data_IF_301117710394
#
_entry.id   IF_301117710394
#
_cell.length_a   1.000
_cell.length_b   1.000
_cell.length_c   1.000
_cell.angle_alpha   90.00
_cell.angle_beta   90.00
_cell.angle_gamma   90.00
#
_symmetry.space_group_name_H-M   'P 1'
#
loop_
_entity.id
_entity.type
_entity.pdbx_description
1 polymer ?
#
# COMPACT_ATOMS: atom_id res chain seq x y z
N UNK A 1 -25.39 32.31 10.79
CA UNK A 1 -25.29 30.61 11.34
C UNK A 1 -23.80 30.56 10.43
N UNK A 2 -22.61 30.64 11.30
CA UNK A 2 -21.18 29.72 10.80
C UNK A 2 -21.63 28.06 10.11
N UNK A 3 -21.84 28.66 8.70
CA UNK A 3 -21.39 26.96 8.29
C UNK A 3 -19.97 26.18 9.15
N UNK A 4 -20.81 24.89 9.15
CA UNK A 4 -19.51 23.66 9.64
C UNK A 4 -18.61 24.17 9.03
N UNK A 5 -17.22 24.14 9.66
CA UNK A 5 -16.12 23.92 8.50
C UNK A 5 -16.17 22.39 8.04
N UNK A 6 -16.18 21.70 8.69
CA UNK A 6 -16.14 20.43 8.31
C UNK A 6 -17.27 19.89 6.90
N UNK A 7 -18.40 20.23 7.15
CA UNK A 7 -19.37 20.23 5.97
C UNK A 7 -19.02 20.93 4.80
N UNK A 8 -18.53 22.57 4.71
CA UNK A 8 -18.02 22.99 4.08
C UNK A 8 -16.63 22.36 3.13
N UNK A 9 -16.08 21.75 4.11
CA UNK A 9 -14.73 20.88 3.56
C UNK A 9 -15.40 19.93 2.59
N UNK A 10 -16.48 19.24 3.11
CA UNK A 10 -16.64 17.46 1.86
C UNK A 10 -17.53 17.64 1.10
N UNK A 11 -18.45 19.30 1.10
CA UNK A 11 -19.31 19.23 -0.12
C UNK A 11 -18.31 20.34 -0.96
N UNK A 12 -17.45 21.12 -0.38
CA UNK A 12 -16.38 21.36 -1.70
C UNK A 12 -15.93 20.21 -2.90
N UNK A 13 -15.08 18.92 -1.76
CA UNK A 13 -14.36 18.11 -1.79
C UNK A 13 -15.59 17.22 -3.27
N UNK A 14 -16.60 17.23 -2.44
CA UNK A 14 -17.33 16.33 -3.70
C UNK A 14 -18.36 16.71 -4.50
N UNK A 15 -17.94 18.09 -4.74
CA UNK A 15 -18.88 19.51 -5.41
C UNK A 15 -20.29 18.74 -5.77
N UNK A 16 -20.97 18.69 -4.14
CA UNK A 16 -22.16 18.23 -3.99
C UNK A 16 -22.64 18.69 -3.04
N UNK A 17 -24.25 18.50 -2.98
CA UNK A 17 -24.40 18.57 -1.19
C UNK A 17 -24.54 17.80 -0.44
N UNK A 18 -24.29 17.99 0.63
CA UNK A 18 -24.26 16.74 1.98
C UNK A 18 -25.08 17.47 3.09
N UNK A 19 -25.76 16.49 3.74
CA UNK A 19 -25.90 17.01 5.19
C UNK A 19 -25.39 16.10 6.38
N UNK A 20 -25.67 16.19 7.60
CA UNK A 20 -25.86 14.99 8.79
C UNK A 20 -24.17 14.52 9.02
N UNK A 21 -23.38 15.89 8.25
CA UNK A 21 -21.30 15.80 8.83
C UNK A 21 -20.77 15.55 9.87
N UNK A 22 -20.35 14.55 9.92
CA UNK A 22 -19.99 13.90 11.07
C UNK A 22 -18.38 12.88 11.05
N UNK A 23 -17.56 13.48 12.15
CA UNK A 23 -16.73 12.43 11.85
C UNK A 23 -15.88 11.83 13.29
N UNK A 24 -14.70 11.02 12.68
CA UNK A 24 -14.35 10.37 14.11
C UNK A 24 -12.91 9.41 13.74
N UNK A 25 -12.13 9.87 14.63
CA UNK A 25 -11.07 9.61 14.24
C UNK A 25 -10.42 8.31 14.34
N UNK A 26 -10.22 7.35 13.34
CA UNK A 26 -10.31 5.59 13.57
C UNK A 26 -8.48 5.27 13.70
N UNK A 27 -7.75 5.95 13.49
CA UNK A 27 -6.61 6.09 13.81
C UNK A 27 -5.81 7.21 13.85
N UNK A 28 -4.94 7.43 14.70
CA UNK A 28 -3.79 8.61 14.76
C UNK A 28 -2.72 8.44 15.52
N UNK A 29 -1.22 8.47 14.83
CA UNK A 29 -0.06 8.15 15.18
C UNK A 29 0.95 9.70 14.57
N UNK A 30 2.30 10.19 14.89
CA UNK A 30 2.43 10.66 14.59
C UNK A 30 3.04 10.72 13.12
N UNK A 31 2.90 9.65 12.17
CA UNK A 31 3.21 9.70 10.75
C UNK A 31 1.86 9.81 10.19
N UNK A 32 0.29 9.57 10.52
CA UNK A 32 -0.76 9.82 10.05
C UNK A 32 -2.17 10.41 10.99
N UNK A 33 -2.73 10.78 10.64
CA UNK A 33 -4.33 10.63 10.58
C UNK A 33 -5.16 10.14 10.32
N UNK A 34 -5.96 8.73 10.13
CA UNK A 34 -7.21 8.55 9.83
C UNK A 34 -8.26 8.78 10.37
N UNK A 35 -9.30 9.49 9.71
CA UNK A 35 -10.84 10.38 10.18
C UNK A 35 -11.55 9.28 9.05
N UNK A 36 -12.65 9.29 9.53
CA UNK A 36 -13.38 8.41 9.17
C UNK A 36 -14.78 9.57 8.83
N UNK A 37 -15.39 9.78 7.76
CA UNK A 37 -15.99 11.00 7.68
C UNK A 37 -17.60 10.05 6.91
N UNK A 38 -18.63 10.71 8.00
CA UNK A 38 -19.97 9.81 7.58
C UNK A 38 -20.96 11.33 7.30
N UNK A 39 -21.82 11.30 6.30
CA UNK A 39 -22.65 12.45 5.82
C UNK A 39 -23.54 11.56 5.18
N UNK A 40 -25.09 12.32 4.54
CA UNK A 40 -25.58 12.17 4.01
C UNK A 40 -25.63 12.68 2.47
N UNK A 41 -26.12 11.78 1.49
CA UNK A 41 -26.09 12.07 0.22
C UNK A 41 -27.16 11.80 -0.50
N UNK A 42 -27.81 12.46 -1.14
CA UNK A 42 -28.97 11.92 -2.10
C UNK A 42 -29.72 11.10 -1.59
N UNK A 43 -29.98 11.38 -0.06
CA UNK A 43 -30.85 10.30 1.04
C UNK A 43 -30.46 9.26 1.72
N UNK A 44 -29.11 8.81 1.07
CA UNK A 44 -28.12 8.17 1.54
C UNK A 44 -27.34 8.08 2.44
N UNK A 45 -27.36 7.48 3.54
CA UNK A 45 -25.90 7.25 4.02
C UNK A 45 -24.50 7.14 3.71
N UNK A 46 -23.25 7.65 3.54
CA UNK A 46 -22.62 7.53 2.75
C UNK A 46 -21.21 7.99 3.81
N UNK A 47 -19.76 7.32 3.65
CA UNK A 47 -18.54 7.07 4.64
C UNK A 47 -17.23 7.47 3.28
N UNK A 48 -16.55 8.05 3.96
CA UNK A 48 -15.13 8.34 3.70
C UNK A 48 -13.91 8.31 4.48
N UNK A 49 -12.83 7.85 4.01
CA UNK A 49 -11.89 8.15 4.65
C UNK A 49 -10.97 8.98 4.41
N UNK A 50 -10.47 10.31 5.51
CA UNK A 50 -9.76 11.41 5.29
C UNK A 50 -8.48 10.81 6.06
N UNK A 51 -7.31 10.56 5.04
CA UNK A 51 -6.31 10.59 5.63
C UNK A 51 -5.49 11.50 5.53
N UNK A 52 -4.25 12.14 6.36
CA UNK A 52 -3.63 13.29 6.47
C UNK A 52 -2.21 12.25 6.94
N UNK A 53 -1.24 12.88 6.40
CA UNK A 53 -0.05 12.36 6.58
C UNK A 53 1.10 13.88 6.75
N UNK A 54 2.39 14.07 7.55
CA UNK A 54 2.92 14.59 7.49
C UNK A 54 3.66 15.32 6.13
N UNK A 55 4.46 16.11 5.91
CA UNK A 55 4.93 16.73 4.16
C UNK A 55 5.60 15.32 3.54
N UNK A 56 6.33 15.29 5.05
CA UNK A 56 7.68 14.20 4.27
C UNK A 56 7.42 13.11 4.24
N UNK A 57 6.15 12.71 4.97
CA UNK A 57 5.47 11.36 4.33
C UNK A 57 4.36 11.77 2.92
N UNK A 58 4.48 12.20 2.73
CA UNK A 58 3.40 12.50 1.70
C UNK A 58 3.38 11.85 0.27
N UNK A 59 4.18 10.86 -0.10
CA UNK A 59 4.31 10.21 -1.28
C UNK A 59 2.46 9.32 -1.35
N UNK A 60 1.93 9.04 -0.34
CA UNK A 60 1.23 7.39 -0.47
C UNK A 60 -0.87 8.88 -1.27
N UNK A 61 -0.54 10.31 -0.78
CA UNK A 61 -1.30 11.15 -0.78
C UNK A 61 -1.21 11.62 -2.29
N UNK A 62 -0.30 11.66 -2.98
CA UNK A 62 -0.05 11.85 -4.57
C UNK A 62 0.37 10.73 -5.16
N UNK A 63 0.79 9.53 -4.68
CA UNK A 63 0.49 8.03 -5.43
C UNK A 63 -0.99 7.49 -5.64
N UNK A 64 -1.60 7.25 -4.56
CA UNK A 64 -3.14 7.42 -4.69
C UNK A 64 -3.93 7.66 -5.78
N UNK A 65 -3.95 8.90 -5.75
CA UNK A 65 -4.89 10.11 -6.85
C UNK A 65 -4.21 9.01 -8.33
N UNK A 66 -2.83 8.60 -8.65
CA UNK A 66 -2.55 8.32 -9.34
C UNK A 66 -2.46 6.87 -9.78
N UNK A 67 -2.68 6.65 -9.19
CA UNK A 67 -3.23 4.81 -8.93
C UNK A 67 -4.76 4.26 -9.34
N UNK A 68 -5.53 5.48 -8.45
CA UNK A 68 -7.14 5.74 -8.55
C UNK A 68 -7.69 5.51 -10.67
N UNK A 69 -6.70 6.51 -11.08
CA UNK A 69 -6.70 6.62 -12.01
C UNK A 69 -6.74 6.01 -13.33
N UNK A 70 -5.93 4.35 -12.80
CA UNK A 70 -5.51 3.43 -13.58
C UNK A 70 -5.95 2.14 -13.37
N UNK A 71 -6.32 2.25 -12.22
CA UNK A 71 -6.74 0.64 -11.64
C UNK A 71 -7.94 1.16 -10.77
N UNK A 72 -9.05 -0.06 -10.18
CA UNK A 72 -9.79 -0.25 -9.28
C UNK A 72 -9.48 -1.17 -8.21
N UNK A 73 -8.12 -1.50 -8.21
CA UNK A 73 -7.29 -2.11 -6.99
C UNK A 73 -6.56 -1.64 -5.93
N UNK A 74 -7.03 0.32 -5.78
CA UNK A 74 -6.65 0.63 -4.76
C UNK A 74 -8.14 1.49 -4.12
N UNK A 75 -8.56 1.99 -3.24
CA UNK A 75 -9.20 2.99 -3.08
C UNK A 75 -9.51 4.20 -3.80
N UNK A 76 -11.38 4.38 -4.38
CA UNK A 76 -11.65 5.24 -5.07
C UNK A 76 -11.14 6.76 -4.35
N UNK A 77 -10.39 7.52 -5.03
CA UNK A 77 -10.01 8.72 -4.59
C UNK A 77 -11.03 9.81 -4.95
N UNK A 78 -11.59 10.58 -4.12
CA UNK A 78 -12.70 11.57 -4.33
C UNK A 78 -12.10 13.19 -4.35
N UNK A 79 -10.92 13.23 -3.84
CA UNK A 79 -10.28 14.54 -3.34
C UNK A 79 -9.02 14.28 -2.51
N UNK A 80 -7.76 15.40 -3.02
CA UNK A 80 -6.76 15.78 -2.53
C UNK A 80 -6.50 17.33 -2.14
N UNK A 81 -5.82 17.41 -1.08
CA UNK A 81 -5.17 18.51 -1.09
C UNK A 81 -4.55 19.45 0.23
N UNK A 82 -4.24 20.56 0.38
CA UNK A 82 -3.33 20.65 1.92
C UNK A 82 -4.70 21.41 2.56
N UNK A 83 -5.00 20.75 3.24
CA UNK A 83 -6.00 21.70 4.93
C UNK A 83 -6.02 22.91 4.71
N UNK A 84 -7.31 23.23 5.00
CA UNK A 84 -6.98 24.94 5.13
C UNK A 84 -6.11 25.22 6.69
N UNK A 85 -5.71 26.73 6.72
CA UNK A 85 -4.91 26.82 7.43
C UNK A 85 -4.96 26.96 9.31
N UNK A 86 -5.95 26.15 9.43
CA UNK A 86 -6.28 26.70 11.19
C UNK A 86 -5.78 24.67 11.91
N UNK A 87 -5.13 23.65 10.71
CA UNK A 87 -4.51 22.45 11.13
C UNK A 87 -3.17 22.45 10.45
N UNK A 88 -2.36 21.58 11.24
CA UNK A 88 -0.79 21.85 10.85
C UNK A 88 -1.34 21.36 9.11
N UNK A 89 -0.66 22.16 8.31
CA UNK A 89 -0.90 21.97 7.36
C UNK A 89 -0.33 20.54 6.37
N UNK A 90 -0.65 19.62 6.33
CA UNK A 90 -0.92 18.27 6.50
C UNK A 90 -1.11 17.90 5.06
N UNK A 91 -0.72 17.00 4.23
CA UNK A 91 -1.36 16.84 2.87
C UNK A 91 -2.22 15.59 3.28
N UNK A 92 -3.55 15.63 2.37
CA UNK A 92 -4.44 14.63 2.68
C UNK A 92 -5.03 14.44 1.06
N UNK A 93 -5.56 13.12 1.37
CA UNK A 93 -5.75 12.70 0.82
C UNK A 93 -7.33 12.05 1.19
N UNK A 94 -9.00 12.53 0.72
CA UNK A 94 -10.31 11.95 0.09
C UNK A 94 -10.49 10.54 -0.43
N UNK A 95 -10.36 9.35 0.57
CA UNK A 95 -10.80 8.13 -0.56
C UNK A 95 -12.03 7.51 0.29
N UNK A 96 -12.27 6.19 -0.62
CA UNK A 96 -13.30 5.55 -0.54
C UNK A 96 -13.50 4.90 1.41
N UNK A 97 -14.42 4.47 1.94
CA UNK A 97 -14.38 3.46 2.81
C UNK A 97 -14.48 2.16 2.64
N UNK A 98 -13.58 1.76 2.57
CA UNK A 98 -13.59 -0.08 3.00
C UNK A 98 -12.97 -0.22 4.03
N UNK A 99 -12.39 0.44 5.01
CA UNK A 99 -11.93 -0.11 6.14
C UNK A 99 -12.95 -1.26 7.10
N UNK A 100 -13.71 -1.67 7.08
CA UNK A 100 -14.26 -2.21 7.62
C UNK A 100 -14.91 -4.06 6.41
N UNK A 101 -14.21 -3.64 5.42
CA UNK A 101 -14.19 -4.77 4.75
C UNK A 101 -13.42 -5.40 4.82
N UNK A 102 -13.50 -7.52 4.87
CA UNK A 102 -12.73 -8.47 5.35
C UNK A 102 -11.49 -8.14 4.43
N UNK A 103 -10.73 -8.70 5.25
CA UNK A 103 -9.24 -8.93 5.18
C UNK A 103 -9.52 -10.05 3.61
N UNK A 104 -8.25 -9.55 2.26
CA UNK A 104 -8.49 -10.52 1.58
C UNK A 104 -8.07 -12.08 1.90
N UNK A 105 -6.99 -11.99 2.56
CA UNK A 105 -6.74 -13.38 3.07
C UNK A 105 -7.58 -14.20 3.63
N UNK A 106 -8.66 -13.53 4.54
CA UNK A 106 -9.70 -14.62 5.00
C UNK A 106 -10.27 -15.39 3.68
N UNK A 107 -10.36 -14.90 2.40
CA UNK A 107 -10.57 -16.08 1.19
C UNK A 107 -10.02 -16.44 0.77
N UNK A 108 -8.90 -15.48 -0.13
CA UNK A 108 -8.17 -16.83 -1.41
C UNK A 108 -6.71 -15.64 -1.16
N UNK A 109 -5.55 -16.25 -0.21
CA UNK A 109 -4.23 -14.98 -0.81
C UNK A 109 -3.89 -15.14 -2.51
N UNK A 110 -4.39 -15.82 -3.04
CA UNK A 110 -3.89 -15.99 -4.92
C UNK A 110 -4.84 -14.28 -5.60
N UNK A 111 -6.14 -14.06 -4.72
CA UNK A 111 -6.76 -12.80 -5.14
C UNK A 111 -5.81 -11.60 -4.78
N UNK A 112 -4.90 -11.40 -3.79
CA UNK A 112 -3.95 -10.39 -3.32
C UNK A 112 -2.83 -10.45 -4.55
N UNK A 113 -2.42 -11.43 -5.01
CA UNK A 113 -1.58 -11.40 -6.38
C UNK A 113 -1.70 -10.82 -7.43
N UNK A 114 -3.44 -11.58 -7.43
CA UNK A 114 -3.65 -11.02 -8.85
C UNK A 114 -4.07 -9.44 -8.74
N UNK A 115 -4.44 -9.05 -7.44
CA UNK A 115 -5.00 -7.59 -7.42
C UNK A 115 -3.55 -6.80 -7.65
N UNK A 116 -2.15 -7.32 -7.35
CA UNK A 116 -0.94 -6.73 -7.44
C UNK A 116 -0.41 -6.56 -8.22
N UNK A 117 -0.83 -7.64 -9.05
CA UNK A 117 -0.15 -7.66 -10.70
C UNK A 117 -0.86 -6.78 -11.48
N UNK A 118 -2.61 -6.93 -11.10
CA UNK A 118 -3.09 -5.95 -11.95
C UNK A 118 -2.63 -4.53 -12.33
N UNK A 119 -1.81 -3.88 -10.18
CA UNK A 119 -1.24 -2.42 -10.14
C UNK A 119 -0.39 -2.29 -11.01
N UNK A 120 1.06 -3.47 -11.19
CA UNK A 120 1.61 -3.16 -11.72
C UNK A 120 1.83 -2.79 -13.54
N UNK A 121 0.94 -3.72 -13.87
CA UNK A 121 0.53 -3.76 -15.21
C UNK A 121 -0.06 -2.05 -15.67
N UNK A 122 -0.67 -1.70 -14.84
CA UNK A 122 -1.76 -0.83 -15.16
C UNK A 122 -0.94 0.35 -14.87
N UNK A 123 0.35 0.16 -14.42
CA UNK A 123 1.74 1.63 -14.10
C UNK A 123 3.07 1.11 -14.67
N UNK A 124 3.23 0.36 -15.88
CA UNK A 124 4.38 -0.84 -16.33
C UNK A 124 4.77 0.33 -16.86
N UNK A 125 4.04 1.43 -17.83
CA UNK A 125 4.79 2.58 -19.18
C UNK A 125 4.98 3.77 -18.24
N UNK A 126 4.52 3.63 -17.10
CA UNK A 126 4.37 4.97 -15.95
C UNK A 126 5.25 5.27 -15.49
N UNK A 127 6.86 4.61 -15.60
CA UNK A 127 7.93 4.78 -14.60
C UNK A 127 8.23 5.90 -14.74
N UNK A 128 8.69 6.98 -15.55
CA UNK A 128 9.42 8.49 -15.29
C UNK A 128 8.17 9.30 -14.85
N UNK A 129 6.42 8.92 -14.93
CA UNK A 129 5.74 9.58 -14.21
C UNK A 129 5.83 9.43 -12.33
N UNK A 130 5.63 7.86 -11.96
CA UNK A 130 5.96 7.53 -10.62
C UNK A 130 7.15 8.59 -10.02
N UNK A 131 8.36 8.33 -11.15
CA UNK A 131 9.52 8.99 -10.56
C UNK A 131 9.60 10.19 -10.42
N UNK A 132 9.07 11.28 -11.40
CA UNK A 132 8.52 12.83 -10.94
C UNK A 132 7.33 12.65 -9.75
N UNK A 133 6.66 11.73 -9.29
CA UNK A 133 6.04 11.74 -8.25
C UNK A 133 6.35 11.70 -7.08
N UNK A 134 7.59 11.21 -6.99
CA UNK A 134 8.50 11.48 -5.67
C UNK A 134 8.87 9.92 -5.21
N UNK A 135 7.90 8.58 -6.41
CA UNK A 135 8.64 7.24 -5.92
C UNK A 135 9.89 6.50 -5.51
N UNK A 136 10.17 6.96 -4.71
CA UNK A 136 11.70 6.08 -4.86
C UNK A 136 12.23 4.96 -5.81
N UNK A 137 13.09 4.84 -5.89
CA UNK A 137 13.79 3.33 -6.11
C UNK A 137 14.69 2.84 -5.40
N UNK A 138 14.37 1.28 -5.66
CA UNK A 138 15.61 0.72 -4.32
C UNK A 138 15.31 -0.52 -5.04
N UNK A 139 17.32 -0.84 -5.22
CA UNK A 139 17.16 -2.35 -5.60
C UNK A 139 17.45 -2.84 -4.48
N UNK A 140 17.28 -4.29 -4.39
CA UNK A 140 16.96 -4.99 -3.11
C UNK A 140 18.33 -5.28 -2.46
N UNK A 141 19.20 -4.53 -2.96
CA UNK A 141 20.72 -4.33 -1.65
C UNK A 141 20.98 -3.17 -0.90
N UNK A 142 20.14 -1.90 -1.63
CA UNK A 142 19.61 -0.61 -1.07
C UNK A 142 18.83 -0.87 0.13
N UNK A 143 17.70 -1.83 0.26
CA UNK A 143 17.00 -2.47 1.34
C UNK A 143 17.56 -2.75 1.80
N UNK A 144 18.64 -3.92 1.88
CA UNK A 144 18.87 -4.75 3.34
C UNK A 144 19.97 -3.74 3.21
N UNK A 145 20.07 -2.94 3.13
CA UNK A 145 21.47 -1.48 3.66
C UNK A 145 20.95 -0.85 4.71
N UNK A 146 19.42 -0.72 4.27
CA UNK A 146 18.66 0.26 5.20
C UNK A 146 18.18 -0.60 7.00
N UNK A 147 18.46 -1.56 6.88
CA UNK A 147 18.36 -2.70 8.09
C UNK A 147 19.55 -2.06 9.08
N UNK A 148 19.35 -1.83 10.24
CA UNK A 148 20.16 -1.36 11.26
C UNK A 148 20.94 -2.45 11.71
N UNK A 149 21.80 -1.72 11.43
CA UNK A 149 23.09 -3.09 12.60
C UNK A 149 23.30 -3.68 13.33
N UNK A 150 22.48 -3.17 14.43
CA UNK A 150 21.88 -3.99 15.60
C UNK A 150 21.38 -5.69 15.59
N UNK A 151 20.13 -5.18 14.49
CA UNK A 151 19.10 -6.56 14.31
C UNK A 151 19.91 -7.41 13.51
N UNK A 152 20.86 -7.77 13.06
CA UNK A 152 21.40 -9.32 12.74
C UNK A 152 22.70 -9.27 12.38
N UNK A 153 23.79 -9.42 13.00
CA UNK A 153 25.12 -9.89 13.03
C UNK A 153 25.02 -11.45 12.13
N UNK A 154 23.88 -12.30 11.81
CA UNK A 154 23.88 -13.16 10.88
C UNK A 154 22.92 -13.30 9.93
N UNK A 155 21.87 -12.20 9.72
CA UNK A 155 21.04 -12.28 8.74
C UNK A 155 21.55 -11.40 7.95
N UNK A 156 22.70 -10.53 8.38
CA UNK A 156 23.38 -9.62 6.98
C UNK A 156 24.46 -10.26 5.66
N UNK A 157 24.67 -11.30 5.89
CA UNK A 157 25.71 -12.07 4.97
C UNK A 157 25.21 -12.60 4.21
N UNK A 158 24.22 -13.45 4.19
CA UNK A 158 23.16 -14.48 3.23
C UNK A 158 22.50 -13.21 2.67
N UNK A 159 21.43 -12.65 3.46
CA UNK A 159 21.02 -11.64 2.75
C UNK A 159 21.35 -10.39 1.35
N UNK A 160 22.64 -10.06 1.91
CA UNK A 160 23.26 -9.53 0.41
C UNK A 160 23.45 -9.95 -0.31
N UNK A 161 23.95 -11.33 -0.30
CA UNK A 161 24.10 -12.63 -1.27
C UNK A 161 23.06 -12.54 -2.52
N UNK A 162 21.83 -12.99 -1.49
CA UNK A 162 20.10 -12.32 -2.06
C UNK A 162 19.74 -11.36 -2.57
N UNK A 163 19.96 -10.32 -2.29
CA UNK A 163 19.60 -8.80 -2.86
C UNK A 163 20.77 -8.85 -4.42
N UNK A 164 21.46 -8.91 -4.66
CA UNK A 164 22.30 -9.12 -5.73
C UNK A 164 21.71 -10.05 -6.30
N UNK A 165 21.42 -11.43 -6.16
CA UNK A 165 20.77 -12.14 -7.09
C UNK A 165 19.51 -11.80 -7.42
N UNK A 166 18.26 -10.47 -6.36
CA UNK A 166 17.14 -10.11 -7.20
C UNK A 166 17.54 -8.89 -8.41
N UNK A 167 19.29 -8.41 -8.21
CA UNK A 167 19.16 -7.22 -8.61
C UNK A 167 18.85 -7.40 -10.06
N UNK A 168 19.05 -8.39 -10.59
CA UNK A 168 18.63 -8.55 -12.07
C UNK A 168 17.49 -8.72 -12.62
N UNK A 169 16.61 -8.76 -11.78
CA UNK A 169 14.38 -8.77 -12.14
C UNK A 169 14.33 -7.60 -12.13
N UNK A 170 13.05 -7.45 -13.31
CA UNK A 170 12.72 -6.52 -13.75
C UNK A 170 11.73 -5.58 -12.19
N UNK A 171 12.57 -3.97 -12.79
CA UNK A 171 11.76 -2.94 -11.94
C UNK A 171 10.48 -3.11 -11.93
N UNK A 172 9.53 -2.85 -11.17
CA UNK A 172 8.26 -3.01 -11.04
C UNK A 172 7.63 -1.59 -10.12
N UNK A 173 6.42 -1.00 -9.82
CA UNK A 173 5.73 -0.52 -8.78
C UNK A 173 5.78 -1.73 -7.44
N UNK A 174 6.29 -1.86 -7.10
CA UNK A 174 6.16 -2.65 -5.65
C UNK A 174 5.35 -1.63 -4.12
N UNK A 175 4.73 -2.57 -3.29
CA UNK A 175 3.84 -2.22 -2.45
C UNK A 175 4.77 -2.06 -1.82
N UNK A 176 5.98 -2.64 -1.37
CA UNK A 176 6.57 -1.86 -0.20
C UNK A 176 6.64 -2.74 1.45
N UNK A 177 4.98 -2.98 1.63
CA UNK A 177 4.23 -3.56 2.80
C UNK A 177 3.40 -4.49 2.21
N UNK A 178 3.09 -5.25 1.54
CA UNK A 178 1.94 -6.18 0.79
C UNK A 178 2.34 -7.33 2.11
N UNK A 179 0.77 -6.88 2.93
CA UNK A 179 0.78 -8.07 3.89
C UNK A 179 -0.96 -8.32 4.32
N UNK A 180 -1.35 -8.74 5.05
CA UNK A 180 -2.92 -9.26 5.00
C UNK A 180 -3.53 -8.14 5.78
N UNK A 181 -3.29 -7.49 6.62
CA UNK A 181 -3.50 -5.89 7.36
C UNK A 181 -3.76 -4.82 6.12
N UNK A 182 -2.97 -4.89 4.65
CA UNK A 182 -3.01 -3.84 3.88
C UNK A 182 -4.16 -4.21 2.86
N UNK A 183 -4.87 -5.14 2.81
CA UNK A 183 -5.78 -5.53 2.26
C UNK A 183 -7.44 -5.92 2.14
N UNK A 184 -8.10 -5.58 1.07
CA UNK A 184 -9.74 -5.73 1.04
C UNK A 184 -10.40 -6.16 0.46
N UNK A 185 -11.11 -7.38 0.77
CA UNK A 185 -12.09 -7.63 -0.04
C UNK A 185 -13.38 -6.95 -0.37
N UNK A 186 -13.52 -6.53 -1.22
CA UNK A 186 -14.77 -5.61 -1.64
C UNK A 186 -15.37 -6.16 -3.04
N UNK A 187 -16.57 -5.71 -3.18
CA UNK A 187 -17.64 -6.46 -4.03
C UNK A 187 -17.10 -6.06 -5.63
N UNK A 188 -15.91 -5.23 -5.95
CA UNK A 188 -15.20 -5.19 -7.37
C UNK A 188 -13.59 -6.34 -6.61
N UNK A 189 -13.63 -6.57 -6.33
CA UNK A 189 -12.30 -7.74 -5.31
C UNK A 189 -11.37 -7.06 -4.29
N UNK A 190 -10.50 -7.56 -4.70
CA UNK A 190 -8.99 -7.13 -3.67
C UNK A 190 -8.77 -5.95 -4.06
N UNK A 191 -8.67 -4.61 -3.09
CA UNK A 191 -7.86 -3.65 -2.45
C UNK A 191 -7.04 -3.68 -2.03
N UNK A 192 -5.59 -2.75 -2.28
CA UNK A 192 -4.51 -2.86 -1.37
C UNK A 192 -4.15 -1.33 -1.16
N UNK A 193 -3.80 -1.62 0.01
CA UNK A 193 -4.15 -0.07 1.57
C UNK A 193 -2.75 -0.07 1.60
N UNK A 194 -2.31 1.11 2.04
CA UNK A 194 -1.13 1.62 2.88
C UNK A 194 -0.19 1.90 2.31
N UNK A 195 0.08 2.25 0.84
CA UNK A 195 0.73 2.37 -0.32
C UNK A 195 2.37 3.36 -0.05
N UNK A 196 2.19 4.06 1.60
CA UNK A 196 3.59 4.82 2.14
C UNK A 196 4.77 4.37 1.80
N UNK A 197 5.18 2.89 1.67
CA UNK A 197 6.63 2.31 1.32
C UNK A 197 6.54 2.28 -0.13
N UNK A 198 5.24 2.30 -0.71
CA UNK A 198 5.48 2.16 -2.07
C UNK A 198 7.24 2.58 -3.21
N UNK A 199 7.68 1.77 -3.57
CA UNK A 199 9.08 2.12 -4.62
C UNK A 199 9.03 1.56 -5.61
N UNK A 200 10.22 2.03 -6.64
CA UNK A 200 10.40 1.46 -7.96
C UNK A 200 11.45 -0.15 -7.57
N UNK A 201 11.22 -0.92 -7.16
CA UNK A 201 11.91 -2.25 -7.17
C UNK A 201 11.60 -3.28 -7.41
N UNK A 202 12.12 -5.05 -6.79
CA UNK A 202 12.16 -6.07 -7.05
C UNK A 202 10.18 -6.45 -6.93
N UNK A 203 9.37 -6.34 -7.54
CA UNK A 203 7.99 -7.07 -7.41
C UNK A 203 8.16 -8.66 -6.25
N UNK A 204 8.75 -9.25 -6.56
CA UNK A 204 9.15 -10.40 -6.13
C UNK A 204 9.08 -10.75 -4.10
N UNK A 205 9.46 -9.26 -3.99
CA UNK A 205 9.78 -9.05 -2.46
C UNK A 205 8.36 -8.82 -1.55
N UNK A 206 7.27 -8.20 -2.50
CA UNK A 206 6.26 -7.95 -2.22
C UNK A 206 5.01 -9.40 -1.80
N UNK A 207 5.53 -10.39 -2.91
CA UNK A 207 5.06 -11.64 -2.61
C UNK A 207 5.67 -12.41 -1.38
N UNK A 208 7.03 -11.90 -1.49
CA UNK A 208 7.77 -12.94 -0.44
C UNK A 208 7.17 -12.38 1.21
N UNK A 209 6.79 -11.28 1.12
CA UNK A 209 6.22 -10.22 2.46
C UNK A 209 4.75 -11.20 3.14
N UNK A 210 4.45 -11.00 1.52
CA UNK A 210 2.43 -11.53 1.78
C UNK A 210 2.80 -13.21 2.16
N UNK A 211 4.06 -13.94 1.81
CA UNK A 211 4.10 -15.49 2.25
C UNK A 211 4.44 -15.64 3.93
N UNK A 212 5.29 -14.59 4.08
CA UNK A 212 6.03 -14.35 5.53
C UNK A 212 4.69 -14.05 6.84
N UNK A 213 3.66 -13.27 6.20
CA UNK A 213 2.60 -12.58 6.80
C UNK A 213 1.50 -13.72 7.28
N UNK A 214 1.26 -14.89 6.10
CA UNK A 214 0.59 -15.62 5.72
C UNK A 214 0.90 -16.84 6.41
N UNK A 215 2.52 -16.72 6.49
CA UNK A 215 2.75 -18.23 7.65
C UNK A 215 2.75 -17.81 8.88
N UNK A 216 2.95 -16.73 9.40
CA UNK A 216 2.87 -16.19 10.53
C UNK A 216 1.27 -16.61 11.04
N UNK A 217 0.15 -16.05 10.37
CA UNK A 217 -1.00 -16.42 10.64
C UNK A 217 -1.66 -17.91 10.47
N UNK A 218 -0.95 -18.73 10.11
CA UNK A 218 -1.49 -20.10 9.45
C UNK A 218 -0.17 -20.66 9.12
N UNK A 219 0.32 -21.83 9.59
CA UNK A 219 1.36 -22.20 8.87
C UNK A 219 1.35 -23.45 7.82
N UNK A 220 -0.02 -23.46 7.64
CA UNK A 220 -0.49 -24.83 7.05
C UNK A 220 -0.59 -23.72 5.37
N UNK A 221 -0.67 -22.66 5.32
CA UNK A 221 -0.98 -21.83 4.15
C UNK A 221 0.41 -22.40 2.98
N UNK A 222 -0.41 -23.29 2.13
CA UNK A 222 0.22 -23.65 0.69
C UNK A 222 0.90 -22.14 -0.07
N UNK A 223 1.83 -21.59 0.26
CA UNK A 223 2.53 -20.05 -0.52
C UNK A 223 3.35 -20.00 -1.36
N UNK A 224 3.27 -21.65 -2.17
CA UNK A 224 4.48 -21.81 -2.61
C UNK A 224 3.90 -21.33 -4.03
N UNK A 225 3.10 -21.66 -4.48
CA UNK A 225 1.64 -21.67 -5.21
C UNK A 225 1.40 -20.11 -5.65
N UNK A 226 2.14 -19.00 -4.51
CA UNK A 226 1.77 -17.65 -4.86
C UNK A 226 2.78 -17.04 -6.03
N UNK A 227 3.92 -17.71 -5.21
CA UNK A 227 4.68 -17.35 -6.32
C UNK A 227 4.91 -17.76 -7.29
N UNK A 228 4.41 -19.04 -8.10
CA UNK A 228 4.08 -19.57 -9.35
C UNK A 228 3.11 -18.58 -10.13
N UNK A 229 1.86 -18.27 -9.15
CA UNK A 229 1.11 -17.73 -9.27
C UNK A 229 1.69 -16.14 -10.42
N UNK A 230 2.45 -15.29 -9.03
CA UNK A 230 3.23 -14.38 -9.70
C UNK A 230 3.27 -14.16 -11.10
N UNK A 231 4.74 -15.38 -11.02
CA UNK A 231 5.38 -15.91 -12.19
C UNK A 231 4.58 -15.56 -13.16
N UNK A 232 3.66 -16.13 -13.41
CA UNK A 232 3.05 -16.73 -14.54
C UNK A 232 2.40 -15.56 -14.93
N UNK A 233 1.52 -14.54 -14.07
CA UNK A 233 0.50 -13.09 -14.50
C UNK A 233 1.73 -12.15 -14.82
N UNK A 234 2.85 -11.54 -14.27
CA UNK A 234 3.75 -10.77 -14.74
C UNK A 234 4.86 -11.42 -15.60
N UNK A 235 4.42 -13.03 -16.35
CA UNK A 235 5.42 -13.19 -17.67
C UNK A 235 6.76 -13.28 -17.20
N UNK A 236 6.96 -13.76 -15.41
CA UNK A 236 8.32 -14.29 -15.59
C UNK A 236 8.11 -15.32 -15.12
N UNK A 237 9.48 -15.87 -14.48
CA UNK A 237 10.24 -17.13 -14.05
C UNK A 237 10.82 -17.14 -13.20
N UNK A 238 10.51 -17.64 -12.15
CA UNK A 238 11.39 -17.46 -10.53
C UNK A 238 11.67 -19.09 -10.23
N UNK A 239 13.24 -19.34 -10.77
CA UNK A 239 13.43 -20.34 -9.96
C UNK A 239 13.81 -20.15 -8.35
N UNK A 240 13.77 -21.15 -7.77
CA UNK A 240 13.55 -21.49 -6.26
C UNK A 240 14.52 -21.07 -5.64
N UNK A 241 15.83 -20.64 -6.58
CA UNK A 241 16.94 -19.73 -5.76
C UNK A 241 16.36 -18.31 -6.02
N UNK A 242 15.77 -17.68 -6.74
CA UNK A 242 15.40 -16.42 -6.90
C UNK A 242 14.46 -16.30 -5.12
N UNK A 243 12.98 -17.29 -5.44
CA UNK A 243 12.27 -17.46 -5.07
C UNK A 243 13.08 -17.16 -3.16
N UNK A 244 14.05 -18.44 -2.93
CA UNK A 244 14.28 -18.23 -1.81
C UNK A 244 15.59 -17.36 -1.34
N UNK A 245 15.81 -16.66 -2.40
CA UNK A 245 16.64 -14.96 -2.21
C UNK A 245 15.30 -14.10 -1.77
N UNK A 246 14.62 -13.69 -2.54
CA UNK A 246 13.52 -13.15 -1.88
C UNK A 246 12.93 -13.21 -0.68
N UNK A 247 12.80 -14.60 -0.16
CA UNK A 247 12.39 -15.07 1.18
C UNK A 247 13.01 -14.30 2.54
N UNK A 248 14.79 -14.35 2.28
CA UNK A 248 15.79 -14.39 2.74
C UNK A 248 16.17 -12.88 2.91
N UNK A 249 16.06 -12.09 1.89
CA UNK A 249 15.78 -10.53 1.94
C UNK A 249 14.48 -9.97 2.82
N UNK A 250 13.30 -10.38 2.40
CA UNK A 250 12.00 -9.92 3.41
C UNK A 250 12.14 -10.50 4.87
N UNK A 251 13.11 -11.36 5.04
CA UNK A 251 13.08 -11.76 6.73
C UNK A 251 14.16 -10.54 7.33
N UNK A 252 15.27 -10.24 6.43
CA UNK A 252 15.97 -9.48 7.06
C UNK A 252 15.85 -8.42 7.09
N UNK A 253 14.83 -7.48 5.89
CA UNK A 253 13.85 -6.02 6.12
C UNK A 253 13.33 -6.25 7.00
N UNK A 254 12.49 -7.37 7.60
CA UNK A 254 11.58 -6.92 8.62
C UNK A 254 11.95 -7.81 10.38
N UNK A 255 12.60 -8.61 10.14
CA UNK A 255 13.29 -8.84 11.66
C UNK A 255 13.43 -7.39 12.60
N UNK A 256 14.04 -6.49 11.45
CA UNK A 256 14.26 -5.22 11.91
C UNK A 256 13.24 -4.81 12.85
N UNK A 257 12.17 -4.33 12.23
CA UNK A 257 10.80 -3.93 12.65
C UNK A 257 10.10 -4.42 14.25
N UNK A 258 10.23 -5.49 14.39
CA UNK A 258 9.46 -5.77 15.23
C UNK A 258 10.32 -5.65 16.77
N UNK A 259 11.39 -4.53 16.99
CA UNK A 259 11.68 -3.74 18.24
C UNK A 259 10.99 -2.64 18.47
#
# INVERSE_FOLDING_TARGET
MKEDPLHAFVSRSLRAEVSDVRSEVIAKDPRRELERIRFRQDGGERTLILQRVPADEALETQLLPFLARRTDRVPAVRSRGIPPPTVPAWPWVLVEDVVDAPSACERDPRDIVRAKVTVEQAVRSDVPALRALGVPAFAPADLVARVPRQAGRAIGAGARGAAAALGALPVVLAHGDLVCANTRDTERGVVLLEWRRAHLGCGLLDVARLVSDLRAWDERTKTEELFALYGQLSGQRFDSEAIRAAELVDEAIHAATTY
#
